data_IF_588261122156
#
_entry.id   IF_588261122156
#
_cell.length_a   1.000
_cell.length_b   1.000
_cell.length_c   1.000
_cell.angle_alpha   90.00
_cell.angle_beta   90.00
_cell.angle_gamma   90.00
#
_symmetry.space_group_name_H-M   'P 1'
#
loop_
_entity.id
_entity.type
_entity.pdbx_description
1 polymer ?
#
# COMPACT_ATOMS: atom_id res chain seq x y z
N UNK A 1 5.82 27.47 0.23
CA UNK A 1 5.40 26.87 1.84
C UNK A 1 4.39 25.70 1.45
N UNK A 2 2.94 25.49 1.10
CA UNK A 2 2.29 24.38 0.98
C UNK A 2 3.06 23.17 0.39
N UNK A 3 3.86 22.96 -0.21
CA UNK A 3 4.86 22.30 -0.65
C UNK A 3 5.16 21.07 0.49
N UNK A 4 5.50 22.19 1.24
CA UNK A 4 6.47 21.91 2.33
C UNK A 4 5.70 20.88 3.39
N UNK A 5 5.02 21.57 3.71
CA UNK A 5 3.60 21.73 4.72
C UNK A 5 3.00 19.72 4.76
N UNK A 6 2.55 19.67 2.94
CA UNK A 6 2.18 18.53 2.41
C UNK A 6 3.12 17.27 2.55
N UNK A 7 4.40 17.69 2.07
CA UNK A 7 5.34 16.96 2.60
C UNK A 7 5.51 16.50 4.37
N UNK A 8 5.62 17.49 5.05
CA UNK A 8 5.69 17.14 6.41
C UNK A 8 4.37 16.38 6.97
N UNK A 9 3.13 16.65 6.40
CA UNK A 9 2.07 16.30 6.87
C UNK A 9 2.05 14.64 6.37
N UNK A 10 2.41 14.17 5.28
CA UNK A 10 2.61 13.15 4.62
C UNK A 10 3.50 12.02 5.36
N UNK A 11 4.31 12.76 5.27
CA UNK A 11 5.83 11.88 6.52
C UNK A 11 5.03 11.97 8.13
N UNK A 12 4.45 12.45 8.17
CA UNK A 12 3.88 12.37 9.70
C UNK A 12 2.57 11.48 9.54
N UNK A 13 1.82 11.06 8.45
CA UNK A 13 0.44 10.40 8.67
C UNK A 13 1.11 9.03 8.01
N UNK A 14 2.26 8.74 7.03
CA UNK A 14 3.15 7.94 7.54
C UNK A 14 3.59 6.78 8.27
N UNK A 15 4.63 8.01 9.45
CA UNK A 15 5.11 7.42 10.49
C UNK A 15 3.91 6.70 11.52
N UNK A 16 2.82 7.83 11.22
CA UNK A 16 1.66 7.46 12.18
C UNK A 16 0.59 5.80 11.87
N UNK A 17 0.53 5.73 10.83
CA UNK A 17 0.06 4.98 10.00
C UNK A 17 0.80 3.32 10.57
N UNK A 18 2.42 3.38 10.32
CA UNK A 18 2.76 2.25 10.52
C UNK A 18 3.11 1.66 12.41
N UNK A 19 2.65 2.98 13.19
CA UNK A 19 3.05 2.74 14.16
C UNK A 19 1.78 3.55 15.02
N UNK A 20 0.59 3.71 15.19
CA UNK A 20 -0.31 4.41 15.65
C UNK A 20 -0.19 4.47 16.94
N UNK A 21 -0.04 3.87 18.07
CA UNK A 21 -0.19 3.18 19.58
C UNK A 21 1.79 4.54 19.78
N UNK A 22 2.64 4.55 19.07
CA UNK A 22 3.60 5.81 19.26
C UNK A 22 3.18 7.08 19.61
N UNK A 23 3.49 7.49 21.11
CA UNK A 23 3.18 8.99 21.29
C UNK A 23 3.67 9.84 20.59
N UNK A 24 4.83 9.70 20.30
CA UNK A 24 5.59 10.59 19.14
C UNK A 24 5.12 10.76 17.69
N UNK A 25 4.53 9.67 17.38
CA UNK A 25 3.86 9.85 15.94
C UNK A 25 2.38 10.53 15.98
N UNK A 26 1.93 10.06 17.46
CA UNK A 26 0.58 11.27 17.15
C UNK A 26 0.95 12.29 17.72
N UNK A 27 1.79 12.64 18.44
CA UNK A 27 2.30 14.32 18.35
C UNK A 27 2.86 14.61 17.35
N UNK A 28 3.66 13.62 16.47
CA UNK A 28 3.88 14.44 15.01
C UNK A 28 2.62 14.75 13.95
N UNK A 29 1.98 13.82 14.11
CA UNK A 29 1.05 13.85 12.83
C UNK A 29 -0.30 15.02 13.57
N UNK A 30 -0.67 15.68 14.37
CA UNK A 30 -1.08 16.36 15.54
C UNK A 30 -0.51 17.82 15.05
N UNK A 31 0.72 17.85 15.50
CA UNK A 31 1.65 18.97 14.95
C UNK A 31 1.45 19.27 13.79
N UNK A 32 1.47 18.75 12.80
CA UNK A 32 1.36 18.27 11.40
C UNK A 32 0.11 19.14 10.35
N UNK A 33 -0.45 18.48 11.13
CA UNK A 33 -1.99 19.06 10.94
C UNK A 33 -2.48 20.17 11.07
N UNK A 34 -2.46 20.41 12.51
CA UNK A 34 -2.22 22.00 12.96
C UNK A 34 -1.64 23.15 12.18
N UNK A 35 -0.23 22.56 11.71
CA UNK A 35 0.50 23.48 10.84
C UNK A 35 0.01 23.99 9.41
N UNK A 36 -0.91 22.96 9.23
CA UNK A 36 -1.60 23.04 7.91
C UNK A 36 -3.10 24.43 8.00
N UNK A 37 -3.69 23.81 9.34
CA UNK A 37 -5.12 24.65 9.53
C UNK A 37 -4.33 25.98 9.88
N UNK A 38 -3.02 26.55 10.76
CA UNK A 38 -2.60 27.74 11.04
C UNK A 38 -2.14 28.15 9.95
N UNK A 39 -1.34 27.48 8.89
CA UNK A 39 -0.92 28.36 7.63
C UNK A 39 -2.54 28.69 6.97
N UNK A 40 -3.37 27.91 6.73
CA UNK A 40 -4.15 28.49 6.04
C UNK A 40 -5.02 29.31 6.50
N UNK A 41 -5.26 29.73 7.78
CA UNK A 41 -5.82 30.80 8.12
C UNK A 41 -5.26 32.36 8.17
N UNK A 42 -4.18 31.85 8.69
CA UNK A 42 -3.22 33.10 8.39
C UNK A 42 -2.84 34.14 7.00
N UNK A 43 -2.79 32.56 5.71
CA UNK A 43 -2.70 33.05 4.06
C UNK A 43 -3.61 33.57 4.14
N UNK A 44 -5.24 33.22 4.46
CA UNK A 44 -6.08 34.05 3.51
C UNK A 44 -7.05 34.96 4.98
N UNK A 45 -5.59 35.57 5.67
CA UNK A 45 -6.39 36.82 7.11
C UNK A 45 -8.00 36.04 7.32
N UNK A 46 -8.10 34.50 7.70
CA UNK A 46 -9.84 34.34 8.06
C UNK A 46 -9.54 33.28 8.47
N UNK A 47 -10.94 33.37 9.91
CA UNK A 47 -10.73 32.59 10.69
C UNK A 47 -12.36 31.17 9.94
N UNK A 48 -12.93 31.88 9.47
CA UNK A 48 -14.35 31.32 8.66
C UNK A 48 -13.90 30.32 7.92
N UNK A 49 -14.50 29.09 8.07
CA UNK A 49 -13.80 27.58 6.98
C UNK A 49 -14.17 28.24 6.13
N UNK A 50 -15.23 28.39 5.02
CA UNK A 50 -15.50 29.05 3.61
C UNK A 50 -14.49 29.40 3.28
N UNK A 51 -13.61 30.52 3.62
CA UNK A 51 -12.45 31.22 3.54
C UNK A 51 -10.52 30.53 3.51
N UNK A 52 -11.06 29.03 3.97
CA UNK A 52 -9.62 28.85 4.24
C UNK A 52 -9.57 26.92 3.97
N UNK A 53 -10.86 26.41 3.88
CA UNK A 53 -11.16 25.36 3.42
C UNK A 53 -10.43 24.10 2.40
N UNK A 54 -10.51 25.51 0.97
CA UNK A 54 -9.84 24.92 0.01
C UNK A 54 -8.16 24.30 -0.05
N UNK A 55 -7.65 25.81 0.58
CA UNK A 55 -6.09 25.76 0.86
C UNK A 55 -6.10 24.72 1.46
N UNK A 56 -6.77 24.43 2.72
CA UNK A 56 -6.21 22.56 3.43
C UNK A 56 -6.95 21.55 2.72
N UNK A 57 -7.60 21.52 1.32
CA UNK A 57 -7.75 20.82 0.74
C UNK A 57 -7.26 20.37 -0.61
N UNK A 58 -6.52 21.25 -0.80
CA UNK A 58 -5.28 21.32 -1.94
C UNK A 58 -4.12 20.56 -1.30
N UNK A 59 -3.62 20.83 0.02
CA UNK A 59 -2.36 20.73 0.77
C UNK A 59 -2.46 19.19 0.97
N UNK A 60 -3.22 18.52 2.01
CA UNK A 60 -4.10 17.58 2.78
C UNK A 60 -3.84 16.10 0.82
N UNK A 61 -5.06 16.81 0.23
CA UNK A 61 -5.04 16.06 -1.11
C UNK A 61 -3.59 15.77 -1.97
N UNK A 62 -2.66 16.58 -2.05
CA UNK A 62 -1.28 16.23 -2.69
C UNK A 62 -0.55 15.51 -1.68
N UNK A 63 -0.90 15.69 -0.09
CA UNK A 63 0.04 15.07 1.06
C UNK A 63 -0.22 13.56 1.26
N UNK A 64 -1.58 12.79 0.74
CA UNK A 64 -2.64 11.53 0.74
C UNK A 64 -2.59 11.07 -0.65
N UNK A 65 -2.09 11.39 -1.56
CA UNK A 65 -1.98 11.10 -2.50
C UNK A 65 -1.43 9.59 -2.86
N UNK A 66 -2.28 8.61 -3.48
CA UNK A 66 -1.73 7.36 -3.48
C UNK A 66 -1.52 6.43 -2.41
N UNK A 67 -1.96 6.94 -1.19
CA UNK A 67 -1.99 6.14 0.21
C UNK A 67 -3.29 5.43 -0.21
N UNK A 68 -3.25 4.46 -0.05
CA UNK A 68 -4.36 3.34 0.47
C UNK A 68 -4.02 2.71 1.98
N UNK A 69 -4.74 2.38 2.94
CA UNK A 69 -5.01 1.81 4.13
C UNK A 69 -5.37 0.73 4.78
N UNK A 70 -5.30 0.16 5.12
CA UNK A 70 -6.14 -1.37 5.98
C UNK A 70 -6.97 -1.09 6.90
N UNK A 71 -8.24 -1.67 6.43
CA UNK A 71 -9.48 -1.00 7.41
C UNK A 71 -8.83 -0.89 8.80
N UNK A 72 -8.54 -1.72 9.44
CA UNK A 72 -8.36 -1.36 11.07
C UNK A 72 -7.59 -0.47 10.84
N UNK A 73 -6.11 0.32 10.26
CA UNK A 73 -5.67 1.44 10.53
C UNK A 73 -6.72 2.72 10.25
N UNK A 74 -7.24 2.51 9.23
CA UNK A 74 -8.37 3.62 8.88
C UNK A 74 -9.32 3.31 10.08
N UNK A 75 -9.85 2.52 10.64
CA UNK A 75 -10.71 2.75 12.44
C UNK A 75 -9.64 3.27 12.99
N UNK A 76 -8.11 2.76 13.43
CA UNK A 76 -7.63 3.30 14.76
C UNK A 76 -7.48 4.82 14.03
N UNK A 77 -7.29 5.55 12.85
CA UNK A 77 -6.87 7.01 12.49
C UNK A 77 -8.25 7.76 12.95
N UNK A 78 -9.50 7.08 12.41
CA UNK A 78 -10.95 7.93 12.94
C UNK A 78 -10.92 8.17 14.22
N UNK A 79 -10.69 6.95 15.16
CA UNK A 79 -10.51 6.76 16.37
C UNK A 79 -9.87 8.12 17.04
N UNK A 80 -8.88 7.99 16.46
CA UNK A 80 -7.34 9.00 17.01
C UNK A 80 -7.91 10.37 16.94
N UNK A 81 -8.71 11.00 15.66
CA UNK A 81 -9.26 11.79 15.44
C UNK A 81 -10.24 12.58 16.20
N UNK A 82 -11.27 11.24 16.42
CA UNK A 82 -12.23 11.85 17.27
C UNK A 82 -11.71 12.13 18.43
N UNK A 83 -10.73 11.63 19.43
CA UNK A 83 -10.18 12.05 20.07
C UNK A 83 -9.39 13.54 20.55
N UNK A 84 -8.87 14.01 19.34
CA UNK A 84 -8.90 15.17 19.27
C UNK A 84 -9.86 16.00 19.21
N UNK A 85 -10.91 15.97 19.14
CA UNK A 85 -12.23 16.60 18.98
C UNK A 85 -12.24 17.21 20.49
N UNK A 86 -12.52 15.83 21.38
CA UNK A 86 -12.58 15.79 22.33
C UNK A 86 -11.02 16.51 23.36
N UNK A 87 -10.67 17.22 23.22
CA UNK A 87 -9.12 17.52 23.55
C UNK A 87 -9.62 19.23 23.97
N UNK A 88 -9.07 19.51 25.21
CA UNK A 88 -9.77 21.25 25.93
C UNK A 88 -8.26 21.85 25.27
N UNK A 89 -6.95 21.30 24.29
CA UNK A 89 -6.25 21.97 23.40
C UNK A 89 -6.79 22.88 22.79
N UNK A 90 -6.70 23.81 22.48
CA UNK A 90 -7.29 24.12 21.17
C UNK A 90 -6.51 24.16 20.08
N UNK A 91 -4.82 23.66 19.86
CA UNK A 91 -4.10 23.55 19.03
C UNK A 91 -4.43 21.83 18.42
N UNK A 92 -4.99 21.03 19.49
CA UNK A 92 -5.18 19.41 19.05
C UNK A 92 -6.73 19.37 18.51
N UNK A 93 -7.73 20.72 19.20
CA UNK A 93 -8.82 20.62 18.39
C UNK A 93 -9.14 21.37 17.09
N UNK A 94 -8.28 21.95 16.70
CA UNK A 94 -7.92 22.63 14.93
C UNK A 94 -7.23 21.47 14.10
N UNK A 95 -6.14 20.46 15.00
CA UNK A 95 -5.63 19.16 14.17
C UNK A 95 -6.72 18.71 13.83
N UNK A 96 -7.88 18.00 14.14
CA UNK A 96 -8.88 17.53 14.38
C UNK A 96 -9.37 17.62 13.05
N UNK A 97 -9.86 19.16 12.76
CA UNK A 97 -10.46 19.28 11.54
C UNK A 97 -9.99 18.97 9.62
N UNK A 98 -8.42 18.74 10.19
CA UNK A 98 -7.76 18.49 8.94
C UNK A 98 -7.57 17.03 8.90
N UNK A 99 -7.45 16.28 9.96
CA UNK A 99 -7.78 14.54 10.26
C UNK A 99 -8.47 14.28 9.56
N UNK A 100 -10.13 14.53 10.45
CA UNK A 100 -11.22 14.56 9.82
C UNK A 100 -11.50 14.81 8.62
N UNK A 101 -10.90 15.78 7.51
CA UNK A 101 -11.27 16.31 5.94
C UNK A 101 -10.56 14.87 5.14
N UNK A 102 -8.61 14.57 6.31
CA UNK A 102 -8.01 13.48 5.51
C UNK A 102 -8.78 12.37 5.59
N UNK A 103 -9.28 11.98 6.36
CA UNK A 103 -10.02 10.52 6.60
C UNK A 103 -11.04 10.47 6.09
N UNK A 104 -12.29 10.91 6.06
CA UNK A 104 -13.50 11.45 5.36
C UNK A 104 -13.45 11.38 3.88
N UNK A 105 -12.71 12.27 3.16
CA UNK A 105 -12.82 12.80 1.83
C UNK A 105 -11.64 11.80 0.88
N UNK A 106 -10.68 11.15 1.60
CA UNK A 106 -9.36 10.79 1.06
C UNK A 106 -9.10 9.32 1.59
N UNK A 107 -9.10 9.18 3.00
CA UNK A 107 -9.03 7.87 3.28
C UNK A 107 -9.65 6.90 3.16
N UNK A 108 -10.93 7.26 3.67
CA UNK A 108 -11.97 6.19 3.78
C UNK A 108 -12.34 5.48 2.62
N UNK A 109 -12.59 6.37 1.22
CA UNK A 109 -12.80 5.88 -0.23
C UNK A 109 -11.16 4.86 -0.71
N UNK A 110 -10.31 4.75 -0.28
CA UNK A 110 -8.88 4.23 -0.22
C UNK A 110 -8.55 3.13 0.54
N UNK A 111 -9.51 2.84 1.38
CA UNK A 111 -9.55 1.40 2.47
C UNK A 111 -9.34 0.33 0.96
N UNK A 112 -8.09 -0.50 1.82
CA UNK A 112 -7.79 -1.84 0.58
C UNK A 112 -9.07 -2.84 0.98
N UNK A 113 -9.50 -3.09 -0.39
CA UNK A 113 -10.31 -4.56 -0.59
C UNK A 113 -8.87 -5.33 -0.34
N UNK A 114 -8.47 -5.69 0.80
CA UNK A 114 -7.57 -7.24 0.94
C UNK A 114 -7.79 -8.52 0.26
N UNK A 115 -9.43 -9.20 0.39
CA UNK A 115 -9.74 -9.87 -0.15
C UNK A 115 -9.87 -10.19 -1.70
N UNK A 116 -10.29 -9.11 -2.57
CA UNK A 116 -10.33 -8.70 -3.78
C UNK A 116 -8.65 -8.54 -4.14
N UNK A 117 -8.11 -8.05 -3.88
CA UNK A 117 -6.34 -7.92 -4.09
C UNK A 117 -6.02 -9.09 -3.18
N UNK A 118 -5.52 -9.77 -2.72
CA UNK A 118 -5.38 -11.50 -2.38
C UNK A 118 -6.09 -12.38 -3.75
N UNK A 119 -7.39 -12.00 -3.83
CA UNK A 119 -7.91 -13.32 -4.60
C UNK A 119 -7.13 -12.95 -6.34
N UNK A 120 -7.19 -11.78 -6.50
CA UNK A 120 -6.27 -11.30 -7.85
C UNK A 120 -5.27 -11.91 -7.78
N UNK A 121 -4.32 -11.73 -7.01
CA UNK A 121 -2.98 -12.69 -6.75
C UNK A 121 -2.79 -13.75 -6.97
N UNK A 122 -3.71 -14.57 -6.33
CA UNK A 122 -3.81 -15.96 -6.70
C UNK A 122 -4.53 -16.48 -7.99
N UNK A 123 -5.67 -15.47 -8.61
CA UNK A 123 -5.75 -15.89 -9.89
C UNK A 123 -4.70 -15.70 -11.02
N UNK A 124 -3.66 -14.75 -10.62
CA UNK A 124 -2.47 -14.75 -11.03
C UNK A 124 -1.66 -15.86 -11.66
N UNK A 125 -1.39 -16.45 -10.20
CA UNK A 125 -0.51 -17.49 -10.14
C UNK A 125 -1.00 -18.58 -10.86
N UNK A 126 -2.22 -19.01 -10.44
CA UNK A 126 -3.24 -20.28 -11.13
C UNK A 126 -3.07 -20.21 -12.84
N UNK A 127 -3.40 -18.90 -13.07
CA UNK A 127 -3.63 -18.49 -14.59
C UNK A 127 -1.48 -19.23 -15.16
N UNK A 128 -1.42 -18.41 -14.46
CA UNK A 128 0.28 -19.23 -14.92
C UNK A 128 0.63 -20.39 -14.87
N UNK A 129 0.19 -21.02 -13.66
CA UNK A 129 0.39 -22.55 -14.14
C UNK A 129 -0.49 -23.21 -14.67
N UNK A 130 -1.83 -22.94 -15.42
CA UNK A 130 -2.43 -23.66 -16.56
C UNK A 130 -1.94 -23.21 -17.38
N UNK A 131 -0.94 -21.94 -18.20
CA UNK A 131 -0.21 -21.91 -19.12
C UNK A 131 0.59 -22.99 -19.31
N UNK A 132 1.52 -23.27 -17.80
CA UNK A 132 2.97 -24.19 -17.93
C UNK A 132 2.54 -25.54 -18.15
N UNK A 133 0.86 -26.04 -18.12
CA UNK A 133 0.30 -27.19 -18.31
C UNK A 133 0.42 -27.15 -19.87
N UNK A 134 0.09 -26.31 -21.16
CA UNK A 134 -0.17 -26.74 -22.25
C UNK A 134 1.30 -26.84 -22.92
N UNK A 135 2.40 -26.22 -21.71
CA UNK A 135 3.98 -26.69 -22.54
C UNK A 135 4.71 -27.70 -22.04
N UNK A 136 3.91 -28.64 -21.02
CA UNK A 136 4.07 -29.73 -20.62
C UNK A 136 5.66 -29.98 -19.34
N UNK A 137 5.15 -28.94 -18.15
CA UNK A 137 6.42 -28.87 -17.21
C UNK A 137 6.24 -29.39 -16.33
N UNK A 138 7.73 -30.11 -15.59
CA UNK A 138 7.34 -31.38 -14.98
C UNK A 138 6.91 -31.42 -13.80
N UNK A 139 6.61 -29.93 -12.91
CA UNK A 139 6.64 -29.53 -11.69
C UNK A 139 5.23 -28.68 -11.68
N UNK A 140 4.01 -28.91 -12.36
CA UNK A 140 2.67 -28.52 -12.55
C UNK A 140 2.29 -29.31 -11.47
N UNK A 141 2.35 -30.45 -11.09
CA UNK A 141 1.19 -31.00 -9.84
C UNK A 141 2.28 -30.39 -8.37
N UNK A 142 3.09 -30.00 -8.48
CA UNK A 142 4.00 -29.40 -7.28
C UNK A 142 3.60 -27.48 -6.82
N UNK A 143 3.21 -27.25 -8.17
CA UNK A 143 2.54 -25.48 -8.37
C UNK A 143 1.10 -25.61 -7.87
N UNK A 144 0.41 -26.45 -8.29
CA UNK A 144 -0.66 -26.90 -7.84
C UNK A 144 -1.08 -27.18 -6.45
N UNK A 145 0.10 -27.48 -5.86
CA UNK A 145 -0.16 -28.10 -4.52
C UNK A 145 0.33 -26.88 -3.27
N UNK A 146 1.22 -26.05 -4.02
CA UNK A 146 1.30 -24.82 -3.69
C UNK A 146 0.61 -23.91 -3.56
N UNK A 147 -0.34 -23.71 -4.92
CA UNK A 147 -1.18 -23.00 -4.82
C UNK A 147 -2.36 -23.26 -4.04
N UNK A 148 -2.98 -24.26 -4.18
CA UNK A 148 -3.67 -24.49 -2.87
C UNK A 148 -3.71 -24.29 -1.21
N UNK A 149 -1.90 -24.60 -1.33
CA UNK A 149 -1.57 -24.14 0.42
C UNK A 149 -1.80 -22.81 1.23
N UNK A 150 -1.49 -22.24 -0.29
CA UNK A 150 -1.70 -20.72 -0.29
C UNK A 150 -2.79 -20.41 -0.44
N UNK A 151 -3.44 -20.82 -1.26
CA UNK A 151 -5.01 -19.91 -0.76
C UNK A 151 -6.24 -20.47 0.11
N UNK A 152 -5.66 -22.12 0.74
CA UNK A 152 -6.52 -22.33 2.16
C UNK A 152 -5.65 -21.12 3.16
N UNK A 153 -4.48 -20.84 3.11
CA UNK A 153 -4.14 -20.38 3.86
C UNK A 153 -4.31 -18.51 4.41
N UNK A 154 -4.65 -18.48 2.77
CA UNK A 154 -5.37 -16.91 2.92
C UNK A 154 -6.76 -17.15 3.24
N UNK A 155 -7.46 -17.83 2.70
CA UNK A 155 -8.88 -17.63 3.80
C UNK A 155 -8.81 -17.70 4.32
N UNK A 156 -8.18 -18.84 5.38
CA UNK A 156 -8.42 -19.10 6.44
C UNK A 156 -7.74 -17.69 7.25
N UNK A 157 -6.60 -16.91 6.89
CA UNK A 157 -6.83 -15.77 7.64
C UNK A 157 -7.54 -14.39 7.64
N UNK A 158 -8.20 -14.10 5.77
CA UNK A 158 -8.95 -13.27 5.63
C UNK A 158 -10.41 -13.61 6.57
N UNK A 159 -10.69 -14.39 7.34
CA UNK A 159 -11.81 -14.95 7.88
C UNK A 159 -11.63 -14.50 9.03
N UNK A 160 -10.57 -13.87 9.70
CA UNK A 160 -10.40 -13.50 10.71
C UNK A 160 -10.57 -11.51 10.40
N UNK A 161 -11.13 -11.47 12.02
CA UNK A 161 -11.20 -9.76 11.85
C UNK A 161 -9.96 -9.24 11.50
N UNK A 162 -10.26 -8.01 11.27
CA UNK A 162 -8.86 -7.03 11.25
C UNK A 162 -8.04 -6.75 12.17
N UNK A 163 -8.54 -7.19 13.54
CA UNK A 163 -7.71 -6.72 14.37
C UNK A 163 -6.76 -7.85 14.34
N UNK A 164 -7.47 -9.09 14.81
CA UNK A 164 -6.90 -10.40 14.83
C UNK A 164 -5.73 -10.38 13.34
N UNK A 165 -6.65 -10.04 12.34
CA UNK A 165 -5.17 -10.14 11.14
C UNK A 165 -4.12 -9.27 11.59
N UNK A 166 -4.12 -8.35 12.04
CA UNK A 166 -2.62 -7.43 12.66
C UNK A 166 -2.08 -8.44 13.42
N UNK A 167 -2.43 -8.77 14.64
CA UNK A 167 -1.81 -9.68 15.60
C UNK A 167 -1.08 -10.63 14.91
N UNK A 168 -2.31 -11.84 13.91
CA UNK A 168 -1.58 -12.72 13.59
C UNK A 168 -0.79 -12.77 12.19
N UNK A 169 -0.73 -11.55 12.30
CA UNK A 169 -0.14 -11.18 10.55
C UNK A 169 1.37 -11.57 10.60
N UNK A 170 2.41 -11.75 11.08
CA UNK A 170 4.02 -11.91 11.57
C UNK A 170 4.18 -13.74 11.00
N UNK A 171 3.00 -14.43 11.98
CA UNK A 171 2.78 -16.09 11.96
C UNK A 171 2.02 -16.60 10.65
N UNK A 172 1.18 -15.78 9.72
CA UNK A 172 0.51 -15.77 8.47
C UNK A 172 1.63 -15.48 7.68
N UNK A 173 2.85 -14.47 8.11
CA UNK A 173 3.79 -14.31 6.84
C UNK A 173 5.08 -15.26 6.73
N UNK A 174 5.07 -15.73 8.20
CA UNK A 174 6.01 -17.20 8.43
C UNK A 174 5.43 -17.99 7.57
N UNK A 175 4.24 -18.60 7.63
CA UNK A 175 3.74 -19.80 7.14
C UNK A 175 3.49 -19.81 5.29
N UNK A 176 3.47 -18.39 4.70
CA UNK A 176 3.39 -18.36 3.31
C UNK A 176 4.70 -18.24 2.94
N UNK A 177 5.79 -18.11 3.83
CA UNK A 177 7.32 -17.66 3.51
C UNK A 177 7.42 -19.81 3.58
N UNK A 178 7.23 -20.64 4.47
CA UNK A 178 7.26 -21.92 4.55
C UNK A 178 6.91 -22.47 3.57
N UNK A 179 5.35 -22.19 3.05
CA UNK A 179 5.18 -22.97 2.10
C UNK A 179 5.41 -22.96 0.49
N UNK A 180 6.15 -21.31 0.38
CA UNK A 180 7.00 -21.06 -0.95
C UNK A 180 8.61 -21.52 -0.43
N UNK A 181 8.72 -21.68 0.58
CA UNK A 181 10.49 -22.56 0.89
C UNK A 181 10.01 -24.38 0.53
N UNK A 182 8.99 -24.90 0.72
CA UNK A 182 9.04 -26.30 0.80
C UNK A 182 8.46 -26.43 -1.05
N UNK A 183 8.07 -25.58 -1.96
CA UNK A 183 8.05 -25.46 -3.18
C UNK A 183 8.86 -24.76 -4.33
N UNK A 184 10.29 -24.45 -3.53
CA UNK A 184 11.23 -23.35 -4.00
C UNK A 184 11.40 -23.81 -5.47
N UNK A 185 11.82 -25.41 -5.49
CA UNK A 185 12.13 -25.40 -6.95
C UNK A 185 11.18 -25.85 -7.75
N UNK A 186 10.05 -25.93 -7.95
CA UNK A 186 8.63 -25.61 -8.61
C UNK A 186 9.17 -24.20 -9.20
N UNK A 187 8.85 -23.74 -7.98
CA UNK A 187 8.18 -22.02 -8.36
C UNK A 187 9.70 -21.32 -8.98
N UNK A 188 10.92 -21.60 -9.00
CA UNK A 188 12.13 -21.39 -9.09
C UNK A 188 11.98 -21.92 -10.90
N UNK A 189 11.56 -22.85 -11.24
CA UNK A 189 11.69 -23.55 -12.49
C UNK A 189 11.23 -22.61 -13.88
N UNK A 190 10.61 -21.59 -13.37
CA UNK A 190 9.79 -20.67 -14.77
C UNK A 190 10.19 -19.01 -13.97
N UNK A 191 10.36 -18.43 -15.04
CA UNK A 191 10.22 -16.66 -14.56
C UNK A 191 9.23 -16.27 -14.53
N UNK A 192 7.87 -16.61 -15.56
CA UNK A 192 6.68 -16.28 -14.85
C UNK A 192 5.90 -16.67 -13.52
N UNK A 193 6.20 -18.11 -13.42
CA UNK A 193 5.90 -18.39 -12.03
C UNK A 193 6.42 -17.90 -11.19
N UNK A 194 7.74 -17.23 -11.04
CA UNK A 194 8.70 -17.37 -10.02
C UNK A 194 8.40 -15.60 -9.66
N UNK A 195 7.76 -15.06 -10.83
CA UNK A 195 7.57 -13.17 -10.70
C UNK A 195 5.88 -13.44 -10.10
N UNK A 196 5.01 -14.26 -10.18
CA UNK A 196 3.42 -14.63 -10.14
C UNK A 196 3.36 -14.92 -8.30
N UNK A 197 4.66 -15.64 -8.25
CA UNK A 197 5.18 -15.84 -6.59
C UNK A 197 4.87 -14.67 -5.66
N UNK A 198 6.23 -13.79 -6.03
CA UNK A 198 6.87 -12.66 -5.68
C UNK A 198 5.85 -11.86 -5.63
N UNK A 199 5.20 -11.42 -6.91
CA UNK A 199 4.04 -10.61 -6.86
C UNK A 199 3.04 -10.65 -5.59
N UNK A 200 2.83 -11.41 -5.21
CA UNK A 200 1.86 -12.07 -4.21
C UNK A 200 2.27 -11.69 -2.84
N UNK A 201 3.28 -13.04 -2.92
CA UNK A 201 4.11 -12.35 -1.66
C UNK A 201 4.18 -10.99 -0.95
N UNK A 202 4.90 -9.87 -1.93
CA UNK A 202 5.23 -8.81 -1.99
C UNK A 202 3.95 -7.91 -1.40
N UNK A 203 2.71 -8.32 -1.80
CA UNK A 203 1.54 -7.60 -1.99
C UNK A 203 0.98 -7.96 -0.61
N UNK A 204 1.22 -9.28 -0.25
CA UNK A 204 0.54 -9.89 0.90
C UNK A 204 1.24 -9.12 2.41
N UNK A 205 2.09 -9.17 2.72
CA UNK A 205 3.65 -8.62 3.51
C UNK A 205 3.53 -7.51 3.28
N UNK A 206 2.85 -6.45 2.56
CA UNK A 206 3.23 -5.39 2.56
C UNK A 206 1.69 -4.70 2.98
N UNK A 207 0.73 -5.37 3.43
CA UNK A 207 -0.96 -5.49 3.40
C UNK A 207 -1.55 -4.18 4.44
N UNK A 208 -0.14 -4.23 5.56
CA UNK A 208 -0.17 -3.19 6.75
C UNK A 208 0.96 -2.41 6.44
N UNK A 209 2.03 -2.85 5.61
CA UNK A 209 3.07 -1.18 5.31
C UNK A 209 1.84 -0.57 4.18
N UNK A 210 1.66 0.95 4.83
CA UNK A 210 0.83 2.01 3.95
C UNK A 210 1.42 1.82 2.12
N UNK A 211 0.44 1.74 1.59
CA UNK A 211 0.67 1.66 0.60
C UNK A 211 0.75 3.13 -0.22
N UNK A 212 2.00 3.76 -0.52
CA UNK A 212 1.80 4.60 -1.46
C UNK A 212 2.28 3.12 -2.82
N UNK A 213 1.94 2.98 -3.88
CA UNK A 213 2.12 2.51 -4.81
C UNK A 213 3.24 2.42 -5.66
N UNK A 214 4.61 2.86 -4.85
CA UNK A 214 5.80 2.59 -5.37
C UNK A 214 6.39 1.45 -5.03
N UNK A 215 6.11 0.12 -3.86
CA UNK A 215 7.21 -0.51 -3.48
C UNK A 215 6.54 -1.70 -4.30
N UNK A 216 5.27 -2.03 -4.73
CA UNK A 216 4.76 -3.10 -5.14
C UNK A 216 5.15 -2.87 -6.67
N UNK A 217 4.80 -1.71 -7.06
CA UNK A 217 5.51 -1.06 -8.92
C UNK A 217 6.82 -1.30 -8.86
N UNK A 218 7.50 -0.41 -7.91
CA UNK A 218 9.14 -1.19 -8.32
C UNK A 218 9.78 -2.37 -7.75
N UNK A 219 9.08 -2.75 -7.45
CA UNK A 219 9.51 -4.56 -7.50
C UNK A 219 8.82 -5.33 -8.34
N UNK A 220 7.84 -4.92 -8.94
CA UNK A 220 7.39 -4.98 -10.64
C UNK A 220 8.19 -4.38 -11.61
N UNK A 221 8.75 -3.49 -11.59
CA UNK A 221 9.51 -2.87 -12.31
C UNK A 221 11.61 -3.61 -12.13
N UNK A 222 11.58 -3.82 -11.12
CA UNK A 222 12.48 -4.38 -10.79
C UNK A 222 12.95 -6.17 -11.25
N UNK A 223 11.54 -6.18 -11.06
CA UNK A 223 11.23 -7.99 -11.25
C UNK A 223 10.85 -7.98 -13.01
N UNK A 224 10.68 -6.91 -13.77
CA UNK A 224 10.73 -6.71 -15.41
C UNK A 224 12.10 -6.03 -15.66
N UNK A 225 12.93 -5.65 -14.90
CA UNK A 225 13.99 -4.85 -15.18
C UNK A 225 14.25 -6.79 -15.13
N UNK A 226 14.76 -7.73 -14.07
CA UNK A 226 15.29 -8.64 -14.41
C UNK A 226 14.75 -9.57 -15.36
N UNK A 227 13.23 -9.10 -15.86
CA UNK A 227 12.95 -10.12 -17.03
C UNK A 227 13.29 -10.04 -18.38
N UNK A 228 13.46 -8.51 -18.45
CA UNK A 228 14.49 -8.46 -19.68
C UNK A 228 15.93 -8.59 -20.12
N UNK A 229 16.42 -9.32 -18.77
CA UNK A 229 18.22 -9.21 -18.69
C UNK A 229 18.60 -10.45 -18.42
N UNK A 230 18.07 -11.32 -18.09
CA UNK A 230 18.51 -12.56 -17.57
C UNK A 230 17.89 -13.80 -18.23
N UNK A 231 18.36 -14.33 -19.00
CA UNK A 231 17.51 -15.98 -19.35
C UNK A 231 18.44 -17.25 -18.78
N UNK A 232 18.65 -16.73 -17.58
CA UNK A 232 19.57 -17.97 -16.38
C UNK A 232 19.19 -17.60 -15.39
N UNK A 233 18.20 -18.68 -14.26
CA UNK A 233 17.67 -18.27 -13.37
C UNK A 233 18.62 -18.22 -11.71
N UNK A 234 18.66 -17.21 -11.26
CA UNK A 234 19.80 -17.14 -10.16
C UNK A 234 18.77 -17.11 -9.25
N UNK A 235 19.54 -17.93 -8.21
CA UNK A 235 19.28 -18.48 -6.92
C UNK A 235 18.65 -16.97 -5.78
N UNK A 236 17.38 -16.64 -5.63
CA UNK A 236 17.64 -15.48 -4.85
C UNK A 236 16.88 -15.11 -3.55
N UNK A 237 16.07 -16.70 -3.18
CA UNK A 237 15.24 -17.25 -2.10
C UNK A 237 15.69 -16.71 -0.54
N UNK A 238 16.94 -16.79 -0.48
CA UNK A 238 17.48 -17.24 0.62
C UNK A 238 17.63 -15.46 1.78
N UNK A 239 17.30 -14.59 0.68
CA UNK A 239 17.64 -13.02 1.46
C UNK A 239 16.60 -12.21 1.19
N UNK A 240 15.64 -12.77 1.07
CA UNK A 240 14.77 -11.61 0.37
C UNK A 240 14.00 -11.00 1.44
N UNK A 241 14.23 -9.55 1.63
CA UNK A 241 14.34 -8.55 2.67
C UNK A 241 13.23 -7.64 1.92
N UNK A 242 12.49 -7.04 2.01
CA UNK A 242 11.51 -6.05 1.70
C UNK A 242 12.59 -4.46 2.17
N UNK A 243 13.28 -4.06 1.16
CA UNK A 243 13.47 -2.56 1.46
C UNK A 243 12.64 -1.73 1.30
N UNK A 244 12.71 -0.54 2.35
CA UNK A 244 11.87 0.02 2.49
C UNK A 244 12.49 1.33 1.25
N UNK A 245 11.30 1.56 0.12
CA UNK A 245 11.61 2.78 -0.46
C UNK A 245 10.22 3.88 -1.12
N UNK A 246 10.57 4.31 -0.91
CA UNK A 246 9.64 6.23 -1.17
C UNK A 246 10.01 6.61 -2.45
N UNK A 247 9.17 6.11 -3.41
CA UNK A 247 9.66 6.85 -4.36
C UNK A 247 8.83 8.04 -4.75
N UNK A 248 9.12 8.85 -4.85
CA UNK A 248 8.39 10.60 -5.06
C UNK A 248 7.97 10.21 -6.52
N UNK A 249 6.66 10.17 -6.66
CA UNK A 249 6.14 10.46 -8.15
C UNK A 249 6.75 11.87 -8.51
N UNK A 250 7.17 11.75 -9.49
CA UNK A 250 7.76 12.97 -10.29
C UNK A 250 6.77 13.43 -11.06
N UNK A 251 6.14 14.63 -11.24
CA UNK A 251 5.08 14.85 -11.81
C UNK A 251 4.70 14.71 -13.20
N UNK A 252 5.39 13.90 -13.77
CA UNK A 252 5.22 13.66 -15.53
C UNK A 252 4.72 12.12 -15.68
N UNK A 253 3.16 11.80 -15.48
CA UNK A 253 2.71 11.39 -16.76
C UNK A 253 0.95 11.49 -16.34
N UNK A 254 0.57 12.58 -16.89
CA UNK A 254 -0.72 12.77 -17.87
C UNK A 254 -0.11 13.34 -19.09
N UNK A 255 -0.84 12.67 -20.30
CA UNK A 255 -0.97 12.83 -21.75
C UNK A 255 -0.22 12.01 -22.47
N UNK A 256 -0.93 10.96 -23.18
CA UNK A 256 -0.63 10.27 -24.41
C UNK A 256 -1.58 9.39 -24.50
N UNK A 257 -3.26 9.38 -23.91
CA UNK A 257 -4.11 8.76 -24.87
C UNK A 257 -4.81 10.06 -25.94
N UNK A 258 -4.25 10.26 -27.37
CA UNK A 258 -5.15 10.08 -28.53
C UNK A 258 -4.15 10.62 -29.47
N UNK A 259 -3.59 9.56 -30.03
CA UNK A 259 -2.84 9.61 -31.56
C UNK A 259 -3.57 7.91 -32.55
N UNK A 260 -4.51 7.98 -32.59
CA UNK A 260 -5.21 6.68 -33.46
C UNK A 260 -5.38 7.73 -34.40
N UNK A 261 -4.86 7.61 -35.83
CA UNK A 261 -4.68 8.20 -36.73
C UNK A 261 -4.12 7.49 -37.58
N UNK A 262 -4.90 6.55 -38.49
CA UNK A 262 -4.72 5.87 -39.52
C UNK A 262 -4.82 6.64 -40.78
N UNK A 263 -3.94 6.60 -41.62
CA UNK A 263 -4.08 6.80 -43.29
C UNK A 263 -3.19 5.64 -43.70
N UNK A 264 -3.77 5.36 -44.43
CA UNK A 264 -3.37 4.14 -45.42
C UNK A 264 -4.00 4.65 -46.59
N UNK A 265 -2.88 5.51 -47.67
CA UNK A 265 -3.74 5.67 -49.18
C UNK A 265 -2.08 6.75 -49.43
#
# INVERSE_FOLDING_TARGET
MSQELSKKFRTALMHYLQNPFDVKNKKKLTAAAFAIYDNATQSNNSIEPDKFMTSIDEIVRTAVRGIKVHPYLAEVLDSFSRELSMSDLKHKALAFNVLTLTYNWYLKENVIDIQKVARKKLARISATIQQLKVTDNPYVTELESALEQLTSSVKQYLKLSPVKQVQEHEKFEKKLQFICSEHQAAIASDVRVKSAFYSFLATIFSIFNVFGFSLADEYQRKNRFFQEVSLIPKNTLSDFRVPFIEVKDTFAEQEDELAFTISIG
#
